data_IF_584870627215
#
_entry.id   IF_584870627215
#
_cell.length_a   1.000
_cell.length_b   1.000
_cell.length_c   1.000
_cell.angle_alpha   90.00
_cell.angle_beta   90.00
_cell.angle_gamma   90.00
#
_symmetry.space_group_name_H-M   'P 1'
#
loop_
_entity.id
_entity.type
_entity.pdbx_description
1 polymer ?
#
# COMPACT_ATOMS: atom_id res chain seq x y z
N UNK A 1 -3.93 27.30 -10.45
CA UNK A 1 -4.16 26.15 -9.15
C UNK A 1 -2.64 25.35 -9.38
N UNK A 2 -2.08 25.62 -7.86
CA UNK A 2 -1.02 24.70 -7.40
C UNK A 2 -1.53 23.11 -8.29
N UNK A 3 -0.42 22.79 -9.11
CA UNK A 3 0.08 21.28 -9.26
C UNK A 3 -0.14 20.39 -8.20
N UNK A 4 -0.80 19.20 -8.46
CA UNK A 4 -0.67 18.18 -7.45
C UNK A 4 0.83 18.11 -6.88
N UNK A 5 1.48 17.39 -6.11
CA UNK A 5 2.67 17.25 -5.74
C UNK A 5 2.60 16.26 -6.52
N UNK A 6 2.22 14.92 -7.25
CA UNK A 6 2.06 13.65 -8.10
C UNK A 6 2.32 14.38 -10.00
N UNK A 7 2.00 15.72 -9.92
CA UNK A 7 2.41 16.25 -11.20
C UNK A 7 3.19 16.42 -11.47
N UNK A 8 4.43 16.23 -11.08
CA UNK A 8 5.94 16.51 -10.84
C UNK A 8 6.22 15.21 -11.61
N UNK A 9 5.69 13.81 -11.61
CA UNK A 9 5.86 12.75 -12.02
C UNK A 9 6.34 12.26 -13.59
N UNK A 10 4.96 13.14 -14.10
CA UNK A 10 4.90 13.05 -15.87
C UNK A 10 6.02 14.21 -16.19
N UNK A 11 6.54 15.07 -15.56
CA UNK A 11 7.15 15.86 -16.61
C UNK A 11 8.96 15.32 -16.82
N UNK A 12 8.73 13.83 -16.60
CA UNK A 12 9.74 12.63 -17.23
C UNK A 12 9.48 12.06 -17.91
N UNK A 13 8.29 12.00 -18.59
CA UNK A 13 8.03 11.76 -19.58
C UNK A 13 7.51 12.05 -21.41
N UNK A 14 7.99 13.24 -21.09
CA UNK A 14 8.29 13.91 -22.31
C UNK A 14 7.29 14.71 -22.36
N UNK A 15 6.01 14.52 -24.01
CA UNK A 15 4.46 14.93 -24.06
C UNK A 15 3.88 13.39 -23.39
N UNK A 16 2.97 13.73 -22.60
CA UNK A 16 2.42 12.88 -21.94
C UNK A 16 0.72 12.84 -22.42
N UNK A 17 -0.36 12.18 -23.10
CA UNK A 17 -1.15 12.16 -23.60
C UNK A 17 -2.18 12.20 -22.85
N UNK A 18 -3.23 13.30 -22.80
CA UNK A 18 -4.71 13.91 -21.69
C UNK A 18 -5.07 12.30 -21.62
N UNK A 19 -4.99 11.40 -22.20
CA UNK A 19 -5.71 9.97 -21.81
C UNK A 19 -4.89 9.28 -20.91
N UNK A 20 -3.76 9.26 -21.15
CA UNK A 20 -2.73 8.64 -20.05
C UNK A 20 -2.20 9.25 -18.67
N UNK A 21 -3.41 10.38 -18.44
CA UNK A 21 -3.42 11.04 -16.82
C UNK A 21 -4.93 10.87 -16.40
N UNK A 22 -5.02 10.93 -15.47
CA UNK A 22 -6.37 10.59 -14.52
C UNK A 22 -6.13 11.91 -13.08
N UNK A 23 -7.51 12.37 -12.72
CA UNK A 23 -7.04 13.13 -11.54
C UNK A 23 -7.87 12.18 -10.16
N UNK A 24 -7.00 11.51 -9.21
CA UNK A 24 -7.84 10.70 -8.36
C UNK A 24 -7.61 11.48 -7.16
N UNK A 25 -8.54 11.94 -6.45
CA UNK A 25 -8.35 12.62 -4.84
C UNK A 25 -7.53 13.93 -4.94
N UNK A 26 -7.99 14.21 -6.02
CA UNK A 26 -6.78 15.65 -6.33
C UNK A 26 -5.41 15.53 -6.63
N UNK A 27 -4.91 14.09 -6.90
CA UNK A 27 -3.59 13.61 -7.24
C UNK A 27 -3.68 13.49 -8.89
N UNK A 28 -2.75 13.65 -9.29
CA UNK A 28 -1.92 13.39 -11.09
C UNK A 28 -2.14 12.09 -11.03
N UNK A 29 -2.44 11.00 -11.04
CA UNK A 29 -2.19 9.75 -11.47
C UNK A 29 -2.03 9.29 -13.12
N UNK A 30 -1.51 8.15 -13.34
CA UNK A 30 -1.14 7.45 -14.76
C UNK A 30 -2.63 6.99 -14.64
N UNK A 31 -3.22 6.87 -15.93
CA UNK A 31 -4.36 6.05 -16.32
C UNK A 31 -4.45 4.46 -15.85
N UNK A 32 -3.23 4.23 -15.91
CA UNK A 32 -2.97 3.14 -15.21
C UNK A 32 -2.45 2.69 -13.58
N UNK A 33 -2.82 1.60 -13.08
CA UNK A 33 -2.44 1.76 -11.75
C UNK A 33 -1.64 0.02 -11.95
N UNK A 34 -1.24 0.01 -10.73
CA UNK A 34 -0.30 -1.70 -10.62
C UNK A 34 -0.61 -1.78 -9.18
N UNK A 35 -1.96 -3.17 -9.56
CA UNK A 35 -2.44 -3.67 -8.35
C UNK A 35 -0.97 -5.16 -7.76
N UNK A 36 -1.00 -4.71 -6.35
CA UNK A 36 0.37 -5.23 -5.70
C UNK A 36 -0.28 -6.72 -4.79
N UNK A 37 -1.31 -7.21 -5.14
CA UNK A 37 -2.31 -8.30 -4.46
C UNK A 37 -1.14 -9.66 -4.22
N UNK A 38 -0.72 -9.92 -5.28
CA UNK A 38 0.46 -11.07 -5.61
C UNK A 38 2.15 -10.71 -5.59
N UNK A 39 2.48 -9.44 -4.95
CA UNK A 39 3.51 -9.02 -5.46
C UNK A 39 4.33 -9.80 -3.76
N UNK A 40 4.88 -10.67 -3.95
CA UNK A 40 5.93 -11.89 -2.95
C UNK A 40 7.37 -10.19 -2.63
N UNK A 41 8.05 -10.75 -1.72
CA UNK A 41 9.38 -9.52 -1.47
C UNK A 41 10.41 -10.35 -1.66
N UNK A 42 10.39 -11.65 -2.12
CA UNK A 42 11.66 -12.10 -2.28
C UNK A 42 11.61 -12.45 -4.10
N UNK A 43 10.52 -12.35 -4.68
CA UNK A 43 10.56 -12.49 -5.88
C UNK A 43 11.10 -11.37 -7.03
N UNK A 44 12.20 -11.61 -7.34
CA UNK A 44 12.96 -10.65 -8.39
C UNK A 44 12.36 -10.02 -9.52
N UNK A 45 11.35 -11.20 -10.02
CA UNK A 45 10.51 -10.59 -11.15
C UNK A 45 9.21 -9.83 -10.55
N UNK A 46 8.83 -9.88 -9.50
CA UNK A 46 7.61 -8.82 -8.68
C UNK A 46 8.54 -7.22 -8.74
N UNK A 47 9.73 -7.33 -7.97
CA UNK A 47 10.62 -6.09 -7.82
C UNK A 47 11.08 -5.73 -9.78
N UNK A 48 10.91 -6.54 -10.23
CA UNK A 48 11.67 -6.20 -11.99
C UNK A 48 9.79 -5.48 -12.52
N UNK A 49 8.75 -6.00 -12.13
CA UNK A 49 7.82 -5.76 -12.62
C UNK A 49 7.50 -4.05 -12.40
N UNK A 50 7.55 -4.04 -10.79
CA UNK A 50 7.54 -2.59 -9.96
C UNK A 50 8.38 -1.66 -11.16
N UNK A 51 9.98 -1.26 -11.44
CA UNK A 51 10.35 -1.01 -12.01
C UNK A 51 10.17 -0.84 -13.08
N UNK A 52 9.81 -1.49 -14.18
CA UNK A 52 9.22 -2.06 -15.21
C UNK A 52 7.84 -0.48 -15.54
N UNK A 53 6.89 -0.70 -14.49
CA UNK A 53 5.78 0.14 -14.30
C UNK A 53 6.12 1.67 -14.11
N UNK A 54 6.89 1.89 -13.06
CA UNK A 54 7.68 3.18 -13.13
C UNK A 54 8.58 3.56 -14.71
N UNK A 55 9.20 3.16 -15.22
CA UNK A 55 10.00 3.67 -16.00
C UNK A 55 8.94 3.49 -17.34
N UNK A 56 7.73 2.63 -17.67
CA UNK A 56 6.35 2.84 -18.25
C UNK A 56 5.64 4.30 -17.62
N UNK A 57 5.52 4.84 -17.11
CA UNK A 57 4.89 6.23 -16.41
C UNK A 57 3.93 6.20 -15.79
N UNK A 58 3.86 4.68 -14.52
CA UNK A 58 3.14 4.45 -14.13
C UNK A 58 3.36 5.05 -12.38
N UNK A 59 2.46 5.66 -11.89
CA UNK A 59 2.87 6.14 -10.84
C UNK A 59 1.63 5.75 -9.44
N UNK A 60 0.56 5.32 -9.64
CA UNK A 60 -0.71 4.82 -8.68
C UNK A 60 -0.17 3.13 -8.73
N UNK A 61 0.07 3.10 -7.29
CA UNK A 61 0.45 1.88 -6.74
C UNK A 61 -0.69 1.07 -5.75
N UNK A 62 -1.56 0.05 -5.86
CA UNK A 62 -2.49 -0.64 -4.74
C UNK A 62 -1.66 -1.21 -3.83
N UNK A 63 -1.79 -1.28 -2.64
CA UNK A 63 -1.46 -2.35 -1.90
C UNK A 63 -2.42 -2.56 -0.60
N UNK A 64 -1.81 -3.28 0.07
CA UNK A 64 -2.41 -3.29 1.65
C UNK A 64 -1.69 -4.25 2.54
N UNK A 65 -2.26 -4.21 4.22
CA UNK A 65 -1.16 -4.73 4.84
C UNK A 65 -1.37 -6.17 5.10
N UNK A 66 -2.36 -6.70 4.49
CA UNK A 66 -2.74 -7.92 4.51
C UNK A 66 -1.47 -8.99 3.06
N UNK A 67 -1.88 -8.09 2.46
CA UNK A 67 -0.87 -8.73 1.28
C UNK A 67 0.53 -9.17 1.26
N UNK A 68 0.27 -10.33 1.15
CA UNK A 68 1.80 -11.17 1.75
C UNK A 68 2.41 -11.15 2.95
N UNK A 69 1.45 -11.03 3.95
CA UNK A 69 1.51 -10.46 4.83
C UNK A 69 2.66 -9.15 5.67
N UNK A 70 2.21 -8.41 4.98
CA UNK A 70 2.68 -6.88 4.50
C UNK A 70 3.70 -6.99 3.55
N UNK A 71 4.22 -8.24 2.98
CA UNK A 71 5.76 -8.45 2.06
C UNK A 71 5.15 -7.12 0.69
N UNK A 72 3.91 -7.21 0.41
CA UNK A 72 3.49 -6.11 -0.69
C UNK A 72 4.47 -5.22 -0.34
N UNK A 73 3.76 -4.24 0.67
CA UNK A 73 3.96 -2.96 1.05
C UNK A 73 5.66 -3.01 1.49
N UNK A 74 6.39 -3.72 1.79
CA UNK A 74 8.01 -3.28 1.89
C UNK A 74 8.95 -3.77 0.65
N UNK A 75 7.90 -4.85 -0.46
CA UNK A 75 8.43 -4.72 -1.43
C UNK A 75 8.26 -3.47 -2.38
N UNK A 76 7.42 -2.82 -2.61
CA UNK A 76 7.24 -1.36 -3.00
C UNK A 76 7.48 -0.53 -2.25
N UNK A 77 7.62 -0.43 -1.07
CA UNK A 77 8.84 0.63 -0.28
C UNK A 77 10.29 0.43 -0.59
N UNK A 78 10.76 -0.60 -0.76
CA UNK A 78 12.16 -0.91 -1.33
C UNK A 78 12.14 -0.26 -2.75
N UNK A 79 11.31 -0.70 -3.44
CA UNK A 79 11.63 -0.31 -5.18
C UNK A 79 11.70 1.22 -5.36
N UNK A 80 10.45 2.25 -4.12
CA UNK A 80 10.57 3.45 -4.37
C UNK A 80 11.45 3.92 -4.10
N UNK A 81 12.32 3.39 -2.61
CA UNK A 81 13.39 4.23 -2.24
C UNK A 81 14.51 3.73 -3.41
N UNK A 82 14.83 3.11 -3.88
CA UNK A 82 15.87 2.50 -5.01
C UNK A 82 15.56 3.85 -5.95
N UNK A 83 14.40 4.01 -6.11
CA UNK A 83 14.08 5.26 -7.41
C UNK A 83 14.38 7.02 -6.99
N UNK A 84 14.37 6.69 -5.43
CA UNK A 84 14.79 7.79 -4.42
C UNK A 84 15.51 8.81 -5.28
N UNK A 85 16.76 8.45 -6.30
CA UNK A 85 17.71 9.55 -7.00
C UNK A 85 17.08 10.18 -7.94
N UNK A 86 15.77 9.52 -8.65
CA UNK A 86 15.18 9.83 -9.62
C UNK A 86 13.94 10.57 -9.63
N UNK A 87 13.37 10.18 -8.42
CA UNK A 87 11.62 10.71 -8.12
C UNK A 87 11.52 11.11 -6.91
N UNK A 88 10.88 12.13 -6.34
CA UNK A 88 10.72 12.61 -5.20
C UNK A 88 9.70 11.52 -4.53
N UNK A 89 9.59 11.36 -3.32
CA UNK A 89 8.27 10.64 -2.93
C UNK A 89 6.77 11.31 -3.09
N UNK A 90 6.84 12.61 -3.28
CA UNK A 90 5.42 13.12 -4.10
C UNK A 90 4.92 12.37 -5.64
N UNK A 91 6.03 12.13 -6.15
CA UNK A 91 5.77 11.75 -7.69
C UNK A 91 4.91 10.81 -7.34
N UNK A 92 4.95 9.30 -6.52
CA UNK A 92 4.07 8.10 -6.58
C UNK A 92 2.43 8.80 -5.58
N UNK A 93 1.94 8.29 -6.08
CA UNK A 93 0.49 7.49 -4.93
C UNK A 93 0.20 6.50 -4.87
N UNK A 94 0.40 6.04 -3.49
CA UNK A 94 0.38 4.42 -2.92
C UNK A 94 -1.11 4.51 -2.07
N UNK A 95 -2.08 3.56 -2.41
CA UNK A 95 -3.36 3.47 -2.03
C UNK A 95 -2.41 1.73 -1.15
N UNK A 96 -2.94 1.94 0.44
CA UNK A 96 -3.05 1.17 1.32
C UNK A 96 -4.03 0.73 1.99
N UNK A 97 -4.84 -0.74 2.61
CA UNK A 97 -5.60 -1.09 2.53
C UNK A 97 -5.72 -1.74 4.16
N UNK A 98 -6.49 -1.47 5.30
CA UNK A 98 -6.42 -2.01 6.64
C UNK A 98 -7.59 -2.49 7.15
N UNK A 99 -8.01 -3.53 8.46
CA UNK A 99 -9.06 -4.01 8.51
C UNK A 99 -8.53 -5.37 8.48
N UNK A 100 -8.44 -5.92 7.55
CA UNK A 100 -8.08 -7.32 7.25
C UNK A 100 -7.15 -8.38 8.16
N UNK A 101 -7.48 -9.07 8.46
CA UNK A 101 -6.67 -10.06 9.49
C UNK A 101 -6.70 -11.54 8.67
N UNK A 102 -5.35 -11.18 8.27
CA UNK A 102 -5.00 -12.60 7.49
C UNK A 102 -3.74 -13.18 8.07
N UNK A 103 -3.36 -14.20 8.03
CA UNK A 103 -1.47 -14.37 8.57
C UNK A 103 -1.26 -14.48 9.84
N UNK A 104 -0.34 -13.83 10.08
CA UNK A 104 -0.10 -13.21 11.80
C UNK A 104 -1.35 -12.59 12.19
N UNK A 105 -1.82 -11.56 11.57
CA UNK A 105 -2.68 -10.80 12.47
C UNK A 105 -3.95 -11.53 12.80
N UNK A 106 -3.80 -12.44 11.68
CA UNK A 106 -5.51 -13.39 12.29
C UNK A 106 -4.77 -14.47 13.30
N UNK A 107 -4.08 -14.83 13.23
CA UNK A 107 -3.35 -16.03 14.40
C UNK A 107 -3.40 -15.29 15.76
N UNK A 108 -2.79 -13.59 15.67
CA UNK A 108 -3.30 -12.88 16.76
C UNK A 108 -4.36 -12.71 16.94
N UNK A 109 -5.36 -12.59 16.71
CA UNK A 109 -6.79 -12.17 16.63
C UNK A 109 -7.24 -14.02 17.29
N UNK A 110 -6.99 -14.93 16.74
CA UNK A 110 -7.52 -16.06 17.48
C UNK A 110 -6.69 -16.37 18.71
N UNK A 111 -5.53 -15.76 19.27
CA UNK A 111 -5.21 -16.05 20.57
C UNK A 111 -5.77 -15.33 21.60
N UNK A 112 -6.56 -13.96 20.84
CA UNK A 112 -6.96 -12.57 21.51
C UNK A 112 -8.01 -13.43 21.96
N UNK A 113 -9.15 -13.91 20.83
CA UNK A 113 -10.55 -14.54 20.88
C UNK A 113 -10.29 -15.74 22.20
N UNK A 114 -9.48 -16.42 22.20
CA UNK A 114 -9.47 -17.73 23.33
C UNK A 114 -8.75 -17.47 24.41
N UNK A 115 -8.83 -15.66 24.66
CA UNK A 115 -8.28 -15.28 25.62
C UNK A 115 -9.86 -14.26 26.10
N UNK A 116 -11.02 -14.21 25.61
CA UNK A 116 -11.94 -13.52 25.55
C UNK A 116 -11.52 -12.08 25.48
N UNK A 117 -10.74 -11.62 24.48
CA UNK A 117 -10.01 -10.70 24.36
C UNK A 117 -10.24 -9.77 23.22
N UNK A 118 -11.57 -10.08 22.48
CA UNK A 118 -12.05 -9.78 21.35
C UNK A 118 -12.91 -8.85 21.27
N UNK A 119 -12.86 -7.59 19.92
CA UNK A 119 -13.91 -6.46 19.88
C UNK A 119 -15.43 -7.06 19.55
N UNK A 120 -16.03 -6.62 20.13
CA UNK A 120 -17.88 -6.65 19.47
C UNK A 120 -17.66 -6.37 17.61
N UNK A 121 -16.66 -5.57 17.52
CA UNK A 121 -16.34 -5.29 15.95
C UNK A 121 -15.90 -5.95 14.65
N UNK A 122 -15.24 -7.38 15.51
CA UNK A 122 -14.73 -8.27 14.78
C UNK A 122 -15.61 -9.01 14.40
N UNK A 123 -15.28 -9.30 12.98
CA UNK A 123 -16.02 -9.83 11.79
C UNK A 123 -15.47 -11.44 11.03
N UNK A 124 -16.19 -12.11 11.32
CA UNK A 124 -15.35 -13.38 10.82
C UNK A 124 -15.87 -13.77 9.59
N UNK A 125 -14.91 -12.99 8.36
CA UNK A 125 -15.63 -13.45 7.05
C UNK A 125 -15.55 -15.18 6.53
N UNK A 126 -14.59 -15.75 7.31
CA UNK A 126 -14.52 -17.22 7.51
C UNK A 126 -13.21 -17.76 7.55
N UNK A 127 -13.04 -19.18 7.87
CA UNK A 127 -11.60 -19.68 8.52
C UNK A 127 -10.37 -18.56 8.16
N UNK A 128 -9.95 -18.09 6.84
CA UNK A 128 -8.90 -17.39 6.21
C UNK A 128 -9.20 -16.62 6.68
N UNK A 129 -9.82 -15.47 7.03
CA UNK A 129 -9.87 -14.05 6.92
C UNK A 129 -11.12 -13.62 7.91
N UNK A 130 -10.32 -12.53 8.46
CA UNK A 130 -11.36 -11.70 9.69
C UNK A 130 -11.29 -10.37 9.25
N UNK A 131 -12.23 -9.91 9.77
CA UNK A 131 -12.15 -8.10 9.75
C UNK A 131 -12.23 -7.36 10.83
N UNK A 132 -11.25 -6.43 11.25
CA UNK A 132 -12.17 -5.29 12.13
C UNK A 132 -11.59 -3.81 12.42
N UNK A 133 -12.53 -3.32 12.68
CA UNK A 133 -12.72 -1.85 12.97
C UNK A 133 -11.95 -1.34 14.62
N UNK A 134 -11.40 -2.17 14.61
CA UNK A 134 -10.38 -2.03 15.81
C UNK A 134 -9.33 -0.63 15.86
N UNK A 135 -9.37 0.72 16.65
CA UNK A 135 -8.56 1.55 15.87
C UNK A 135 -7.33 1.22 15.95
N UNK A 136 -6.80 1.02 17.47
CA UNK A 136 -5.57 0.57 17.20
C UNK A 136 -4.86 -0.74 16.94
N UNK A 137 -5.90 -1.67 15.81
CA UNK A 137 -5.02 -2.54 14.64
C UNK A 137 -4.89 -1.59 13.50
N UNK A 138 -6.43 -0.72 12.94
CA UNK A 138 -6.15 0.01 11.72
C UNK A 138 -4.90 0.86 12.03
N UNK A 139 -4.52 1.64 12.98
CA UNK A 139 -3.31 2.10 13.29
C UNK A 139 -1.70 1.56 13.38
N UNK A 140 -1.76 0.57 13.83
CA UNK A 140 -0.74 -0.19 13.78
C UNK A 140 -0.26 -1.00 11.99
N UNK A 141 -1.87 -1.16 11.37
CA UNK A 141 -1.62 -1.86 10.31
C UNK A 141 -1.39 -0.37 9.10
N UNK A 142 -1.74 0.55 9.25
CA UNK A 142 -1.60 2.05 8.61
C UNK A 142 -0.14 2.66 8.77
N UNK A 143 0.47 2.51 9.68
CA UNK A 143 1.70 3.06 10.23
C UNK A 143 3.15 2.35 10.36
N UNK A 144 2.64 0.90 10.25
CA UNK A 144 3.36 -0.31 10.17
C UNK A 144 3.62 -1.20 11.36
N UNK A 145 3.88 -2.23 11.18
CA UNK A 145 4.46 -3.24 12.31
C UNK A 145 4.69 -3.07 13.10
N UNK A 146 4.84 -2.01 14.82
CA UNK A 146 5.81 -1.97 16.16
C UNK A 146 5.98 -0.65 16.03
N UNK A 147 5.26 0.57 15.19
CA UNK A 147 5.40 1.68 15.59
C UNK A 147 4.21 2.06 16.78
N UNK A 148 5.02 2.32 17.58
CA UNK A 148 4.00 2.69 18.92
C UNK A 148 3.15 4.30 18.51
N UNK A 149 1.67 4.52 19.10
CA UNK A 149 1.00 5.16 18.69
C UNK A 149 1.28 6.94 18.56
N UNK A 150 2.30 6.94 19.19
CA UNK A 150 3.05 8.37 19.83
C UNK A 150 3.98 8.73 18.75
N UNK A 151 3.81 8.30 17.51
CA UNK A 151 4.47 8.64 16.52
C UNK A 151 3.87 8.76 15.21
N UNK A 152 2.65 8.62 14.98
CA UNK A 152 1.81 8.60 13.74
C UNK A 152 0.77 9.91 14.04
N UNK A 153 1.02 10.90 14.69
CA UNK A 153 0.04 12.26 15.07
C UNK A 153 0.60 13.31 14.92
#
# INVERSE_FOLDING_TARGET
VPRSRSANFFSRFGDVPPHARRVLAGLDVSALGVGCYRFNEASAQHRASLLSAVASGCNLFDTAANYMNGGSERLLGRVLAELSADFARGDFVVVTKVGTLQGSDLEAARQREARGSVSPRLCKLGDGAWFTLEPNILVQQACGRGVAHRHCC
#
